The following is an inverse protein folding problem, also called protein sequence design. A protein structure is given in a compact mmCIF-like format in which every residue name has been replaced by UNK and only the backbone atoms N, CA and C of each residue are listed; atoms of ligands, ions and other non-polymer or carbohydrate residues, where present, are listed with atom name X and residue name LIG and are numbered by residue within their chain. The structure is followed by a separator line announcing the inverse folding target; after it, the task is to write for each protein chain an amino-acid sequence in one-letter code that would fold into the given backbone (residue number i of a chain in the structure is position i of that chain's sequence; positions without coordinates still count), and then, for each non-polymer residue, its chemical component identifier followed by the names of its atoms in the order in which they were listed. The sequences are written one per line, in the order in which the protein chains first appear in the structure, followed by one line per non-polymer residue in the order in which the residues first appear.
data_IF_934230579341
#
_entry.id   IF_934230579341
#
_cell.length_a   1.000
_cell.length_b   1.000
_cell.length_c   1.000
_cell.angle_alpha   90.00
_cell.angle_beta   90.00
_cell.angle_gamma   90.00
#
_symmetry.space_group_name_H-M   'P 1'
#
loop_
_entity.id
_entity.type
_entity.pdbx_description
1 polymer ?
#
# COMPACT_ATOMS: atom_id res chain seq x y z
N UNK A 1 -3.16 2.00 -9.33
CA UNK A 1 -2.65 0.37 -9.39
C UNK A 1 -3.94 -0.70 -8.51
N UNK A 2 -3.82 -2.03 -8.45
CA UNK A 2 -4.67 -2.46 -8.35
C UNK A 2 -4.93 -2.06 -6.18
N UNK A 3 -3.64 -2.29 -5.60
CA UNK A 3 -3.91 -1.88 -4.35
C UNK A 3 -4.89 -0.48 -4.00
N UNK A 4 -4.25 0.07 -4.88
CA UNK A 4 -4.99 1.45 -4.87
C UNK A 4 -6.27 1.15 -4.85
N UNK A 5 -6.83 0.74 -5.93
CA UNK A 5 -8.58 0.52 -6.29
C UNK A 5 -8.90 -0.50 -4.97
N UNK A 6 -8.48 -1.62 -4.76
CA UNK A 6 -8.79 -2.13 -3.83
C UNK A 6 -9.39 -1.29 -2.41
N UNK A 7 -8.03 -0.74 -1.57
CA UNK A 7 -8.53 0.18 -0.82
C UNK A 7 -9.59 1.11 -1.25
N UNK A 8 -9.84 1.82 -2.29
CA UNK A 8 -11.33 2.50 -2.58
C UNK A 8 -12.59 2.15 -2.31
N UNK A 9 -12.50 0.92 -2.77
CA UNK A 9 -14.08 0.06 -2.82
C UNK A 9 -13.97 -0.50 -1.51
N UNK A 10 -13.10 -0.95 -0.98
CA UNK A 10 -13.20 -1.91 0.51
C UNK A 10 -13.34 -1.07 1.73
N UNK A 11 -12.51 0.01 1.24
CA UNK A 11 -12.39 0.89 2.82
C UNK A 11 -12.86 2.34 2.78
N UNK A 12 -13.29 2.77 1.28
CA UNK A 12 -13.96 3.80 0.95
C UNK A 12 -13.21 5.25 1.15
N UNK A 13 -11.60 4.90 1.04
CA UNK A 13 -11.28 5.72 1.39
C UNK A 13 -10.44 6.69 -0.10
N UNK A 14 -10.18 8.02 0.27
CA UNK A 14 -9.61 8.84 -1.16
C UNK A 14 -8.21 8.35 -1.34
N UNK A 15 -7.60 8.01 -2.74
CA UNK A 15 -6.55 7.70 -2.90
C UNK A 15 -5.69 8.59 -3.36
N UNK A 16 -5.85 9.82 -3.96
CA UNK A 16 -5.71 10.61 -4.02
C UNK A 16 -4.09 11.44 -3.73
N UNK A 17 -4.42 11.43 -2.18
CA UNK A 17 -3.19 11.88 -1.59
C UNK A 17 -2.38 10.47 -0.86
N UNK A 18 -1.37 9.92 -1.22
CA UNK A 18 -0.78 8.54 0.06
C UNK A 18 -0.13 9.38 1.05
N UNK A 19 -0.41 9.98 2.17
CA UNK A 19 -0.08 10.75 3.18
C UNK A 19 -0.39 10.01 4.49
N UNK A 20 0.20 10.78 5.74
CA UNK A 20 0.25 10.34 7.13
C UNK A 20 -1.04 9.43 7.29
N UNK A 21 -2.28 10.74 6.98
CA UNK A 21 -3.52 10.87 7.22
C UNK A 21 -3.98 9.54 6.67
N UNK A 22 -3.76 9.15 5.32
CA UNK A 22 -4.65 8.18 4.41
C UNK A 22 -3.67 6.69 5.54
N UNK A 23 -2.50 6.25 5.90
CA UNK A 23 -2.05 5.79 6.44
C UNK A 23 -2.43 5.18 7.96
N UNK A 24 -2.98 6.32 8.63
CA UNK A 24 -3.64 6.20 9.60
C UNK A 24 -5.04 5.85 9.83
N UNK A 25 -5.55 6.13 8.80
CA UNK A 25 -6.88 6.04 8.11
C UNK A 25 -6.97 4.57 8.04
N UNK A 26 -6.08 3.91 6.59
CA UNK A 26 -6.17 2.95 6.48
C UNK A 26 -5.73 1.79 7.45
N UNK A 27 -4.89 1.93 8.72
CA UNK A 27 -4.63 1.27 9.53
C UNK A 27 -5.59 0.96 10.16
N UNK A 28 -6.31 2.20 10.65
CA UNK A 28 -8.03 1.68 11.33
C UNK A 28 -8.55 1.21 11.12
N UNK A 29 -9.07 1.18 9.80
CA UNK A 29 -9.93 -0.08 8.96
C UNK A 29 -9.66 -1.14 8.61
N UNK A 30 -8.38 -1.51 8.42
CA UNK A 30 -7.81 -2.87 7.63
C UNK A 30 -7.34 -3.54 9.10
N UNK A 31 -7.20 -3.02 10.06
CA UNK A 31 -6.28 -3.55 10.82
C UNK A 31 -4.71 -4.16 11.12
N UNK A 32 -4.00 -3.57 9.60
CA UNK A 32 -2.67 -4.41 9.40
C UNK A 32 -1.80 -2.79 10.21
N UNK A 33 -0.73 -3.75 10.52
CA UNK A 33 -0.07 -2.65 11.06
C UNK A 33 0.85 -1.28 10.13
N UNK A 34 1.20 -0.46 11.16
CA UNK A 34 1.71 0.79 10.04
C UNK A 34 2.94 0.69 9.14
N UNK A 35 3.90 0.05 9.72
CA UNK A 35 4.91 -0.37 9.25
C UNK A 35 4.63 -0.98 7.81
N UNK A 36 4.10 -1.74 8.04
CA UNK A 36 3.19 -2.91 6.58
C UNK A 36 2.77 -1.36 5.74
N UNK A 37 1.74 -1.04 5.96
CA UNK A 37 0.79 0.23 4.96
C UNK A 37 2.42 1.05 4.39
N UNK A 38 3.32 2.04 5.24
CA UNK A 38 3.96 2.99 5.17
C UNK A 38 5.00 2.29 3.97
N UNK A 39 5.01 0.87 4.01
CA UNK A 39 6.10 0.35 3.48
C UNK A 39 5.56 0.14 1.63
N UNK A 40 4.20 -0.23 1.73
CA UNK A 40 3.09 -0.23 0.69
C UNK A 40 3.37 0.85 0.00
N UNK A 41 3.03 1.71 0.94
CA UNK A 41 2.67 3.64 0.20
C UNK A 41 4.44 3.94 -0.38
N UNK A 42 5.15 3.89 0.26
CA UNK A 42 6.69 4.08 0.02
C UNK A 42 7.12 3.03 -1.37
N UNK A 43 6.59 2.41 -1.27
CA UNK A 43 6.92 1.42 -2.89
C UNK A 43 6.15 2.05 -3.77
N UNK A 44 5.29 2.22 -4.30
CA UNK A 44 3.99 2.86 -4.58
C UNK A 44 4.87 4.28 -5.14
N UNK A 45 5.61 5.31 -4.50
CA UNK A 45 5.61 6.27 -4.46
C UNK A 45 7.40 6.28 -5.36
N UNK A 46 7.68 5.37 -4.59
CA UNK A 46 9.29 5.33 -5.74
C UNK A 46 8.84 4.53 -7.07
N UNK A 47 7.58 4.18 -7.25
CA UNK A 47 7.43 3.49 -9.04
C UNK A 47 7.18 4.89 -9.60
N UNK A 48 6.50 5.60 -8.75
CA UNK A 48 6.07 6.75 -9.88
C UNK A 48 7.65 7.70 -10.48
N UNK A 49 8.32 7.60 -9.48
CA UNK A 49 9.43 8.11 -9.61
C UNK A 49 10.60 7.62 -10.66
N UNK A 50 10.59 6.38 -10.29
CA UNK A 50 11.69 5.50 -11.29
C UNK A 50 11.16 4.40 -12.09
N UNK A 51 11.59 4.87 -13.42
CA UNK A 51 11.05 4.05 -15.09
C UNK A 51 10.75 2.70 -14.67
N UNK A 52 11.99 2.29 -14.17
CA UNK A 52 12.68 0.46 -13.83
C UNK A 52 12.74 0.01 -12.83
N UNK A 53 12.09 -1.26 -12.06
CA UNK A 53 12.07 -2.02 -11.06
C UNK A 53 12.82 -3.20 -11.44
N UNK A 54 13.47 -3.98 -10.30
CA UNK A 54 14.31 -5.30 -10.74
C UNK A 54 13.08 -6.13 -10.14
N UNK A 55 13.06 -7.36 -10.43
CA UNK A 55 12.36 -8.45 -10.26
C UNK A 55 12.48 -8.67 -8.79
N UNK A 56 13.58 -8.50 -7.78
CA UNK A 56 13.53 -8.77 -6.50
C UNK A 56 12.74 -8.25 -5.73
N UNK A 57 12.88 -6.29 -6.42
CA UNK A 57 11.43 -5.55 -5.87
C UNK A 57 10.41 -6.08 -5.61
N UNK A 58 9.69 -6.41 -6.76
CA UNK A 58 8.53 -6.98 -7.25
C UNK A 58 8.47 -7.66 -6.08
N UNK A 59 8.61 -9.11 -5.93
CA UNK A 59 8.77 -10.01 -4.78
C UNK A 59 8.51 -9.25 -3.60
N UNK A 60 9.26 -8.45 -2.94
CA UNK A 60 9.37 -8.37 -2.08
C UNK A 60 8.11 -6.94 -2.05
N UNK A 61 7.49 -6.51 -3.11
CA UNK A 61 6.26 -5.67 -2.88
C UNK A 61 4.95 -6.92 -2.60
N UNK A 62 5.03 -7.65 -3.71
CA UNK A 62 3.75 -8.90 -3.39
C UNK A 62 3.59 -9.26 -2.39
N UNK A 63 5.12 -9.52 -1.52
CA UNK A 63 4.89 -10.51 0.08
C UNK A 63 4.24 -9.23 0.63
N UNK A 64 4.68 -8.97 0.95
CA UNK A 64 4.11 -7.12 1.14
C UNK A 64 2.65 -6.98 1.11
N UNK A 65 2.09 -6.99 0.16
CA UNK A 65 0.85 -6.76 -0.28
C UNK A 65 -0.15 -8.08 0.37
N UNK A 66 0.27 -9.29 0.29
CA UNK A 66 -0.12 -10.82 0.35
C UNK A 66 -0.37 -10.63 2.09
N UNK A 67 0.84 -9.75 2.92
CA UNK A 67 1.01 -9.96 4.31
C UNK A 67 -0.42 -9.10 4.61
N UNK A 68 -0.72 -7.73 4.13
CA UNK A 68 -1.50 -7.06 4.23
C UNK A 68 -2.95 -7.80 4.06
N UNK A 69 -3.17 -8.04 2.71
CA UNK A 69 -4.51 -8.93 2.71
C UNK A 69 -4.87 -9.75 3.90
N UNK A 70 -4.12 -10.24 3.96
CA UNK A 70 -4.53 -11.12 5.21
C UNK A 70 -4.91 -10.89 6.77
N UNK A 71 -4.21 -9.46 6.96
CA UNK A 71 -4.84 -9.38 8.05
C UNK A 71 -6.12 -8.48 8.23
N UNK A 72 -6.22 -7.76 6.66
CA UNK A 72 -7.07 -6.93 6.48
C UNK A 72 -8.85 -7.94 6.07
#
# INVERSE_FOLDING_TARGET
AYFLEHVRHSYKLPTGTLDDEFVKQLQFKSGAEEYEIRGIVSFIKYLEDVPAVNHAMLVDFYKQLESFYKKA
#
